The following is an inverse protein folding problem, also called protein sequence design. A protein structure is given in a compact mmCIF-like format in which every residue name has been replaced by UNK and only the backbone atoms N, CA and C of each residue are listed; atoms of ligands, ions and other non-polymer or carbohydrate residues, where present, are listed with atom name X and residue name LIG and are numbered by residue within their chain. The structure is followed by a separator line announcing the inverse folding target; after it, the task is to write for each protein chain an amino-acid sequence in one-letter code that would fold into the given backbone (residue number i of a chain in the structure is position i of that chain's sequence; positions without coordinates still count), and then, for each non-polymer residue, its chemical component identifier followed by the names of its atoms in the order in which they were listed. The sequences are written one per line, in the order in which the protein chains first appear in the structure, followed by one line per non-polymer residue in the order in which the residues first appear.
data_IF_326408549416
#
_entry.id   IF_326408549416
#
_cell.length_a   1.000
_cell.length_b   1.000
_cell.length_c   1.000
_cell.angle_alpha   90.00
_cell.angle_beta   90.00
_cell.angle_gamma   90.00
#
_symmetry.space_group_name_H-M   'P 1'
#
loop_
_entity.id
_entity.type
_entity.pdbx_description
1 polymer ?
#
# COMPACT_ATOMS: atom_id res chain seq x y z
N UNK A 1 -42.82 -7.79 -9.62
CA UNK A 1 -42.31 -7.21 -8.37
C UNK A 1 -41.09 -6.99 -8.45
N UNK A 2 -39.74 -6.66 -7.74
CA UNK A 2 -38.39 -6.75 -8.43
C UNK A 2 -37.76 -7.71 -7.25
N UNK A 3 -37.26 -8.69 -8.25
CA UNK A 3 -36.17 -10.01 -7.89
C UNK A 3 -35.33 -8.94 -7.64
N UNK A 4 -35.23 -9.09 -5.61
CA UNK A 4 -33.65 -9.08 -4.93
C UNK A 4 -32.83 -9.23 -5.35
N UNK A 5 -31.41 -8.85 -6.14
CA UNK A 5 -30.72 -9.25 -5.79
C UNK A 5 -30.03 -9.73 -4.94
N UNK A 6 -29.58 -11.03 -4.91
CA UNK A 6 -29.10 -11.52 -3.70
C UNK A 6 -27.92 -11.63 -4.26
N UNK A 7 -26.95 -10.55 -3.69
CA UNK A 7 -25.33 -10.49 -3.89
C UNK A 7 -24.61 -12.18 -3.98
N UNK A 8 -23.86 -12.69 -4.82
CA UNK A 8 -23.10 -13.73 -4.66
C UNK A 8 -22.53 -13.71 -2.87
N UNK A 9 -22.21 -14.72 -2.42
CA UNK A 9 -21.58 -14.80 -1.16
C UNK A 9 -20.16 -14.39 -0.98
N UNK A 10 -18.95 -14.25 -2.36
CA UNK A 10 -18.39 -14.00 -1.86
C UNK A 10 -18.06 -12.04 -1.78
N UNK A 11 -19.13 -11.53 -2.62
CA UNK A 11 -19.12 -10.00 -2.95
C UNK A 11 -19.82 -9.94 -1.33
N UNK A 12 -20.91 -10.46 -0.43
CA UNK A 12 -21.13 -9.89 0.52
C UNK A 12 -19.94 -10.29 1.97
N UNK A 13 -18.93 -11.21 1.80
CA UNK A 13 -18.11 -11.40 2.42
C UNK A 13 -17.32 -10.20 2.13
N UNK A 14 -16.93 -9.84 1.13
CA UNK A 14 -15.94 -8.63 0.58
C UNK A 14 -16.21 -7.72 1.45
N UNK A 15 -17.53 -7.38 1.00
CA UNK A 15 -18.43 -5.60 1.83
C UNK A 15 -18.33 -5.87 3.50
N UNK A 16 -18.89 -7.27 4.05
CA UNK A 16 -18.64 -7.50 5.80
C UNK A 16 -17.50 -6.95 5.95
N UNK A 17 -16.30 -7.91 5.43
CA UNK A 17 -14.66 -8.02 5.91
C UNK A 17 -14.54 -5.63 5.52
N UNK A 18 -15.40 -5.16 4.82
CA UNK A 18 -14.64 -3.62 3.97
C UNK A 18 -15.43 -2.98 4.90
N UNK A 19 -16.52 -3.05 5.47
CA UNK A 19 -17.72 -1.94 6.52
C UNK A 19 -17.44 -2.44 8.10
N UNK A 20 -17.07 -3.51 8.43
CA UNK A 20 -17.23 -4.03 9.63
C UNK A 20 -18.48 -4.10 10.11
N UNK A 21 -19.74 -4.60 9.31
CA UNK A 21 -20.77 -5.06 9.42
C UNK A 21 -20.68 -6.36 10.12
N UNK A 22 -21.00 -6.76 11.21
CA UNK A 22 -21.31 -7.88 12.24
C UNK A 22 -22.44 -8.11 11.60
N UNK A 23 -21.65 -9.64 10.98
CA UNK A 23 -23.03 -11.08 11.24
C UNK A 23 -23.15 -11.26 12.23
N UNK A 24 -24.45 -10.97 12.82
CA UNK A 24 -25.26 -11.71 13.80
C UNK A 24 -25.73 -12.44 13.31
N UNK A 25 -25.27 -14.64 13.67
CA UNK A 25 -25.41 -15.63 13.51
C UNK A 25 -26.60 -16.09 14.50
N UNK A 26 -27.82 -15.77 14.54
CA UNK A 26 -28.15 -16.92 15.95
C UNK A 26 -28.09 -17.89 15.90
N UNK A 27 -27.29 -18.43 17.00
CA UNK A 27 -26.91 -20.03 17.17
C UNK A 27 -26.58 -20.38 18.58
N UNK A 28 -27.77 -20.67 19.45
CA UNK A 28 -27.66 -21.79 20.27
C UNK A 28 -26.50 -21.22 21.75
N UNK A 29 -27.13 -20.63 22.69
CA UNK A 29 -26.53 -20.26 24.29
C UNK A 29 -26.31 -21.67 24.87
N UNK A 30 -25.09 -21.90 24.76
CA UNK A 30 -24.29 -23.13 25.57
C UNK A 30 -23.35 -22.52 25.86
N UNK A 31 -23.57 -22.20 27.22
CA UNK A 31 -22.37 -21.52 28.29
C UNK A 31 -21.60 -22.69 28.82
N UNK A 32 -20.38 -22.99 27.89
CA UNK A 32 -19.21 -23.54 28.22
C UNK A 32 -18.11 -23.45 27.17
N UNK A 33 -17.74 -22.12 26.42
CA UNK A 33 -16.72 -21.72 26.01
C UNK A 33 -16.21 -20.38 26.26
N UNK A 34 -14.85 -20.54 26.99
CA UNK A 34 -14.48 -19.46 27.76
C UNK A 34 -13.93 -18.17 26.23
N UNK A 35 -13.85 -17.05 26.70
CA UNK A 35 -12.94 -16.00 26.32
C UNK A 35 -12.85 -16.23 24.39
N UNK A 36 -13.43 -17.02 23.77
CA UNK A 36 -13.17 -16.63 22.26
C UNK A 36 -13.52 -15.51 21.72
N UNK A 37 -14.51 -14.90 21.82
CA UNK A 37 -15.09 -13.68 20.86
C UNK A 37 -14.47 -12.45 20.99
N UNK A 38 -13.88 -12.17 22.09
CA UNK A 38 -13.16 -10.73 23.01
C UNK A 38 -11.48 -11.06 22.52
N UNK A 39 -10.92 -12.21 22.58
CA UNK A 39 -9.93 -12.10 21.84
C UNK A 39 -9.94 -12.08 19.78
N UNK A 40 -11.19 -12.89 19.31
CA UNK A 40 -11.26 -12.40 17.71
C UNK A 40 -11.68 -11.03 17.53
N UNK A 41 -12.27 -10.31 18.36
CA UNK A 41 -12.48 -9.14 18.41
C UNK A 41 -11.57 -8.04 18.38
N UNK A 42 -10.49 -7.96 19.46
CA UNK A 42 -8.86 -7.44 19.46
C UNK A 42 -8.01 -7.77 18.56
N UNK A 43 -7.56 -8.71 18.14
CA UNK A 43 -7.55 -9.42 16.78
C UNK A 43 -7.34 -8.36 15.60
N UNK A 44 -8.97 -8.64 14.90
CA UNK A 44 -9.21 -8.04 14.10
C UNK A 44 -9.34 -6.76 14.33
N UNK A 45 -9.43 -5.90 15.18
CA UNK A 45 -9.58 -4.53 15.73
C UNK A 45 -7.96 -3.89 15.27
N UNK A 46 -6.46 -4.82 15.68
CA UNK A 46 -5.27 -5.15 15.98
C UNK A 46 -5.11 -5.06 14.63
N UNK A 47 -5.72 -6.00 13.33
CA UNK A 47 -5.43 -6.04 11.84
C UNK A 47 -5.71 -4.95 11.47
N UNK A 48 -7.05 -4.34 11.66
CA UNK A 48 -7.13 -3.45 11.00
C UNK A 48 -6.34 -1.98 11.17
N UNK A 49 -5.60 -1.69 12.58
CA UNK A 49 -5.17 -0.75 12.87
C UNK A 49 -3.67 -1.06 12.13
N UNK A 50 -3.56 -1.95 12.26
CA UNK A 50 -2.14 -2.40 11.37
C UNK A 50 -2.04 -2.18 10.14
N UNK A 51 -3.37 -2.92 9.50
CA UNK A 51 -3.69 -2.51 7.96
C UNK A 51 -4.05 -1.48 7.46
N UNK A 52 -4.82 -0.02 8.46
CA UNK A 52 -4.42 1.35 8.07
C UNK A 52 -3.69 2.10 7.92
N UNK A 53 -2.67 1.29 8.90
CA UNK A 53 -1.32 2.09 8.86
C UNK A 53 -0.64 1.29 8.29
N UNK A 54 -0.43 1.11 7.12
CA UNK A 54 0.46 0.17 6.70
C UNK A 54 -0.18 0.82 5.20
N UNK A 55 -1.20 1.09 4.63
CA UNK A 55 -2.49 1.18 3.75
C UNK A 55 -1.56 2.70 3.59
N UNK A 56 -2.38 3.68 4.62
CA UNK A 56 -2.23 4.99 4.74
C UNK A 56 -1.59 5.99 5.43
N UNK A 57 -0.75 5.36 5.72
CA UNK A 57 0.38 6.33 6.70
C UNK A 57 1.69 5.86 6.34
N UNK A 58 1.81 4.62 5.62
CA UNK A 58 3.56 3.95 5.90
C UNK A 58 3.82 4.71 4.24
N UNK A 59 2.57 3.86 3.06
CA UNK A 59 2.68 3.76 1.94
C UNK A 59 1.71 4.46 1.28
N UNK A 60 1.22 5.80 1.43
CA UNK A 60 -0.48 5.77 0.56
C UNK A 60 0.00 6.52 -0.49
N UNK A 61 1.01 6.74 -1.25
CA UNK A 61 1.02 7.31 -2.37
C UNK A 61 1.02 5.51 -3.18
N UNK A 62 2.27 4.76 -3.25
CA UNK A 62 2.23 3.66 -3.86
C UNK A 62 0.90 3.02 -3.35
N UNK A 63 0.17 2.91 -2.32
CA UNK A 63 -1.33 2.04 -2.83
C UNK A 63 -2.28 3.10 -2.99
N UNK A 64 -2.12 4.35 -3.68
CA UNK A 64 -3.12 5.23 -4.11
C UNK A 64 -2.70 4.62 -6.03
N UNK A 65 -1.66 4.88 -5.94
CA UNK A 65 -1.38 4.62 -7.37
C UNK A 65 -1.86 3.10 -8.10
N UNK A 66 -1.43 2.18 -6.95
CA UNK A 66 -1.36 0.69 -6.92
C UNK A 66 -3.23 0.34 -7.16
N UNK A 67 -3.73 1.37 -6.89
CA UNK A 67 -5.50 1.19 -6.44
C UNK A 67 -5.95 1.88 -7.69
N UNK A 68 -5.37 2.83 -8.22
CA UNK A 68 -6.18 3.57 -9.41
C UNK A 68 -5.57 2.62 -10.98
N UNK A 69 -4.52 2.12 -10.80
CA UNK A 69 -3.56 1.49 -11.45
C UNK A 69 -4.68 0.16 -12.05
N UNK A 70 -5.39 -0.66 -10.94
CA UNK A 70 -5.79 -1.58 -11.13
C UNK A 70 -7.19 -1.52 -11.44
N UNK A 71 -7.85 0.02 -10.81
CA UNK A 71 -9.31 0.44 -11.49
C UNK A 71 -9.47 -0.01 -13.08
N UNK A 72 -8.10 1.35 -13.82
CA UNK A 72 -7.92 1.31 -14.94
C UNK A 72 -7.92 0.40 -15.63
N UNK A 73 -7.10 -0.87 -15.16
CA UNK A 73 -6.75 -2.61 -15.69
C UNK A 73 -8.17 -3.45 -15.68
N UNK A 74 -8.73 -2.99 -14.84
CA UNK A 74 -9.99 -3.74 -14.89
C UNK A 74 -11.09 -3.01 -15.63
N UNK A 75 -11.18 -2.01 -16.05
CA UNK A 75 -12.06 -1.03 -17.00
C UNK A 75 -11.45 -1.36 -18.46
N UNK A 76 -10.19 -1.19 -18.59
CA UNK A 76 -9.92 -2.28 -19.58
C UNK A 76 -9.92 -3.47 -20.49
N UNK A 77 -9.65 -4.42 -19.56
CA UNK A 77 -9.92 -6.15 -19.48
C UNK A 77 -11.91 -6.14 -19.47
N UNK A 78 -12.31 -5.18 -19.05
CA UNK A 78 -13.93 -5.55 -19.51
C UNK A 78 -14.33 -5.10 -20.74
N UNK A 79 -13.84 -3.72 -20.90
CA UNK A 79 -13.82 -3.23 -22.17
C UNK A 79 -13.85 -4.33 -23.40
N UNK A 80 -12.04 -4.69 -23.12
CA UNK A 80 -11.99 -5.48 -24.08
C UNK A 80 -12.19 -7.24 -24.52
N UNK A 81 -13.11 -7.79 -23.52
CA UNK A 81 -13.42 -8.40 -23.43
C UNK A 81 -14.95 -8.43 -24.25
N UNK A 82 -15.49 -7.40 -23.81
CA UNK A 82 -17.13 -7.28 -24.79
C UNK A 82 -16.64 -7.04 -26.05
N UNK A 83 -16.04 -6.28 -26.52
CA UNK A 83 -15.62 -6.20 -27.73
C UNK A 83 -14.91 -7.20 -28.63
N UNK A 84 -14.61 -8.48 -27.78
CA UNK A 84 -14.07 -9.87 -28.35
C UNK A 84 -14.57 -10.28 -29.09
N UNK A 85 -15.98 -10.56 -28.69
CA UNK A 85 -17.13 -11.08 -29.98
C UNK A 85 -17.30 -10.11 -31.03
N UNK A 86 -16.79 -8.68 -31.46
CA UNK A 86 -17.18 -7.83 -32.16
C UNK A 86 -15.61 -7.74 -33.21
N UNK A 87 -14.59 -8.05 -32.32
CA UNK A 87 -13.19 -8.50 -33.83
C UNK A 87 -12.19 -8.10 -33.00
N UNK A 88 -11.21 -9.53 -33.00
CA UNK A 88 -10.11 -9.50 -32.12
C UNK A 88 -9.04 -8.55 -31.99
N UNK A 89 -8.66 -7.46 -33.48
CA UNK A 89 -7.62 -6.99 -33.36
C UNK A 89 -8.12 -5.34 -32.12
N UNK A 90 -9.38 -5.41 -32.23
CA UNK A 90 -9.52 -4.09 -31.79
C UNK A 90 -9.68 -4.12 -29.89
N UNK A 91 -10.43 -6.14 -29.78
CA UNK A 91 -9.82 -6.33 -28.63
C UNK A 91 -8.77 -6.18 -28.13
N UNK A 92 -7.96 -6.26 -28.93
CA UNK A 92 -6.54 -6.68 -28.50
C UNK A 92 -5.78 -5.12 -27.56
N UNK A 93 -6.28 -4.19 -28.56
CA UNK A 93 -6.08 -2.85 -28.38
C UNK A 93 -6.21 -2.86 -26.91
N UNK A 94 -7.17 -3.29 -26.10
CA UNK A 94 -7.83 -2.38 -24.53
C UNK A 94 -6.77 -4.05 -23.87
N UNK A 95 -7.18 -5.08 -24.41
CA UNK A 95 -6.62 -6.41 -23.06
C UNK A 95 -5.34 -6.05 -23.33
N UNK A 96 -4.35 -5.36 -24.44
CA UNK A 96 -2.66 -5.31 -24.18
C UNK A 96 -2.39 -4.11 -23.22
N UNK A 97 -3.08 -3.29 -23.00
CA UNK A 97 -2.88 -2.04 -22.03
C UNK A 97 -3.10 -2.39 -20.82
N UNK A 98 -4.49 -3.61 -20.53
CA UNK A 98 -4.96 -3.90 -19.00
C UNK A 98 -3.58 -4.30 -18.55
N UNK A 99 -3.04 -5.21 -19.45
CA UNK A 99 -1.78 -6.46 -18.68
C UNK A 99 -1.00 -5.23 -18.17
N UNK A 100 -0.55 -4.37 -18.69
CA UNK A 100 0.58 -3.43 -18.38
C UNK A 100 -0.14 -2.82 -17.00
N UNK A 101 -1.16 -1.87 -17.11
CA UNK A 101 -1.75 -1.45 -15.46
C UNK A 101 -1.77 -2.15 -14.53
N UNK A 102 -2.45 -3.69 -14.70
CA UNK A 102 -2.24 -4.72 -13.62
C UNK A 102 -0.38 -5.20 -13.56
N UNK A 103 0.28 -5.03 -14.36
CA UNK A 103 1.89 -5.05 -14.00
C UNK A 103 2.48 -3.65 -12.84
N UNK A 104 1.86 -2.80 -13.21
CA UNK A 104 2.00 -1.23 -12.33
C UNK A 104 1.63 -1.60 -10.90
N UNK A 105 0.31 -1.58 -10.66
CA UNK A 105 -0.33 -2.25 -9.82
C UNK A 105 0.34 -3.15 -9.09
N UNK A 106 1.09 -4.25 -9.79
CA UNK A 106 1.63 -5.10 -9.15
C UNK A 106 3.43 -4.56 -8.05
N UNK A 107 3.91 -3.71 -9.07
CA UNK A 107 4.99 -3.23 -8.76
C UNK A 107 4.63 -1.78 -7.66
N UNK A 108 3.66 -1.18 -7.77
CA UNK A 108 2.80 -0.11 -6.70
C UNK A 108 2.99 -1.11 -5.17
N UNK A 109 2.26 -2.17 -5.10
CA UNK A 109 2.24 -3.05 -4.48
C UNK A 109 3.71 -3.62 -3.15
N UNK A 110 4.12 -4.30 -4.32
CA UNK A 110 5.65 -4.58 -3.86
C UNK A 110 6.12 -3.07 -3.21
N UNK A 111 6.60 -2.15 -4.09
CA UNK A 111 6.84 -0.42 -3.22
C UNK A 111 6.35 -0.25 -1.84
N UNK A 112 5.02 -0.44 -2.00
CA UNK A 112 4.48 0.00 -0.42
C UNK A 112 5.18 -1.57 0.79
N UNK A 113 4.95 -2.52 0.41
CA UNK A 113 5.74 -3.46 0.86
C UNK A 113 7.11 -3.22 1.34
N UNK A 114 8.23 -2.71 0.47
CA UNK A 114 9.63 -2.69 0.49
C UNK A 114 9.32 -1.25 1.73
N UNK A 115 8.32 -0.13 1.31
CA UNK A 115 8.34 0.84 2.36
C UNK A 115 8.07 0.35 3.81
N UNK A 116 6.95 -0.49 3.54
CA UNK A 116 6.55 -0.78 5.30
C UNK A 116 7.71 -1.97 6.32
N UNK A 117 8.55 -2.29 5.35
CA UNK A 117 9.90 -2.95 6.42
C UNK A 117 10.51 -1.89 6.24
N UNK A 118 11.00 -1.10 5.54
CA UNK A 118 11.70 0.17 5.94
C UNK A 118 11.07 1.21 7.02
N UNK A 119 9.89 1.19 7.05
CA UNK A 119 9.29 1.71 8.33
C UNK A 119 9.61 0.98 9.66
N UNK A 120 9.70 -0.31 9.88
CA UNK A 120 9.70 -1.61 10.80
C UNK A 120 10.93 -1.29 10.91
N UNK A 121 11.45 -1.29 10.31
CA UNK A 121 13.45 -1.13 10.58
C UNK A 121 13.95 0.18 11.37
N UNK A 122 13.74 1.85 10.74
CA UNK A 122 13.44 2.59 11.45
C UNK A 122 13.03 2.49 12.72
N UNK A 123 11.87 2.55 12.92
CA UNK A 123 11.05 2.08 13.95
C UNK A 123 11.78 1.34 15.12
N UNK A 124 12.10 0.27 14.95
CA UNK A 124 13.32 -0.56 15.63
C UNK A 124 14.71 0.00 16.11
N UNK A 125 15.14 1.04 15.22
CA UNK A 125 16.57 1.44 15.48
C UNK A 125 16.01 2.76 16.35
N UNK A 126 15.03 3.48 16.26
CA UNK A 126 14.84 4.84 17.14
C UNK A 126 14.35 4.30 18.30
N UNK A 127 13.45 3.27 18.73
CA UNK A 127 13.60 2.60 19.76
C UNK A 127 14.10 1.83 20.41
N UNK A 128 15.76 1.15 20.14
CA UNK A 128 16.36 1.04 20.58
C UNK A 128 17.79 2.02 21.20
N UNK A 129 17.70 2.62 20.29
CA UNK A 129 19.13 3.76 19.91
C UNK A 129 18.80 5.17 20.04
N UNK A 130 17.58 5.75 20.45
CA UNK A 130 16.98 6.88 20.18
C UNK A 130 16.99 7.01 18.74
N UNK A 131 16.41 8.46 18.66
CA UNK A 131 16.26 9.26 17.73
C UNK A 131 17.89 9.72 16.94
N UNK A 132 17.71 9.79 15.90
CA UNK A 132 19.34 10.06 15.34
C UNK A 132 18.75 10.52 13.74
N UNK A 133 18.96 12.38 13.31
CA UNK A 133 18.60 12.34 11.73
C UNK A 133 19.74 11.86 10.93
N UNK A 134 21.26 11.49 11.62
CA UNK A 134 22.26 10.57 10.69
C UNK A 134 21.44 9.30 9.91
N UNK A 135 20.53 8.41 10.84
CA UNK A 135 19.64 7.22 10.23
C UNK A 135 18.38 7.80 8.68
N UNK A 136 18.14 9.14 8.97
CA UNK A 136 17.14 9.54 8.28
C UNK A 136 17.54 9.87 6.45
N UNK A 137 19.11 10.25 6.25
CA UNK A 137 19.92 10.61 5.02
C UNK A 137 19.58 8.98 3.94
N UNK A 138 19.81 7.92 4.75
CA UNK A 138 19.87 6.93 3.15
C UNK A 138 18.67 6.97 2.87
N UNK A 139 17.19 7.02 3.48
CA UNK A 139 16.12 7.38 3.21
C UNK A 139 15.48 8.69 2.74
N UNK A 140 16.16 9.50 2.61
CA UNK A 140 16.02 10.77 2.01
C UNK A 140 15.90 10.96 0.66
N UNK A 141 16.13 9.97 -0.10
CA UNK A 141 15.90 9.76 -1.65
C UNK A 141 14.81 10.12 -2.57
N UNK A 142 13.75 9.35 -1.95
CA UNK A 142 12.52 9.47 -2.45
C UNK A 142 11.32 9.66 -1.54
N UNK A 143 10.36 10.20 -2.02
CA UNK A 143 8.99 10.83 -0.93
C UNK A 143 8.43 9.45 -0.39
N UNK A 144 8.58 8.23 -1.30
CA UNK A 144 7.86 7.24 -0.32
C UNK A 144 8.53 6.37 0.89
N UNK A 145 10.01 6.83 0.64
CA UNK A 145 10.80 6.37 1.83
C UNK A 145 10.84 7.55 2.79
N UNK A 146 10.69 9.01 2.30
CA UNK A 146 10.91 9.90 3.77
C UNK A 146 9.24 9.49 4.18
N UNK A 147 8.16 9.60 4.07
CA UNK A 147 6.48 9.52 4.86
C UNK A 147 7.09 8.12 5.31
N UNK A 148 7.49 7.31 4.62
CA UNK A 148 7.98 5.80 5.77
C UNK A 148 9.19 6.18 6.88
N UNK A 149 9.75 6.99 6.97
CA UNK A 149 10.69 7.42 7.89
C UNK A 149 10.14 8.51 8.83
N UNK A 150 9.36 9.34 7.89
CA UNK A 150 8.63 10.77 9.20
C UNK A 150 7.25 9.57 10.18
N UNK A 151 6.75 8.36 9.50
CA UNK A 151 5.94 7.48 10.13
C UNK A 151 6.75 7.16 11.44
N UNK A 152 7.39 6.29 10.69
CA UNK A 152 8.55 5.96 12.04
C UNK A 152 8.94 6.54 13.28
N UNK A 153 9.60 7.95 13.00
CA UNK A 153 9.65 9.05 13.84
C UNK A 153 8.72 9.39 14.62
N UNK A 154 7.26 9.69 13.84
CA UNK A 154 6.28 10.13 14.47
C UNK A 154 5.12 9.51 15.67
N UNK A 155 5.19 7.80 15.58
CA UNK A 155 5.18 6.49 15.99
C UNK A 155 5.84 6.25 17.71
N UNK A 156 7.26 6.83 17.49
CA UNK A 156 7.87 7.37 18.64
C UNK A 156 7.97 9.02 19.42
N UNK A 157 7.27 9.90 18.77
CA UNK A 157 7.35 11.47 19.35
C UNK A 157 8.27 12.57 18.56
N UNK A 158 8.97 11.76 18.10
CA UNK A 158 9.89 12.36 16.76
C UNK A 158 9.88 13.26 15.35
N UNK A 159 8.38 12.53 15.19
CA UNK A 159 7.85 13.28 13.82
C UNK A 159 7.94 14.71 13.54
N UNK A 160 8.37 15.75 14.43
CA UNK A 160 8.64 16.90 13.78
C UNK A 160 10.01 17.49 14.05
N UNK A 161 10.49 16.46 14.50
CA UNK A 161 12.10 16.86 14.27
C UNK A 161 12.51 15.97 13.09
N UNK A 162 12.03 14.99 12.33
CA UNK A 162 12.19 14.15 10.88
C UNK A 162 11.91 15.19 9.96
N UNK A 163 10.71 15.75 10.27
CA UNK A 163 10.35 16.91 9.11
C UNK A 163 11.14 18.44 9.46
N UNK A 164 11.71 18.29 10.07
CA UNK A 164 13.10 19.56 10.49
C UNK A 164 13.73 19.09 9.88
N UNK A 165 14.20 18.00 9.90
CA UNK A 165 15.62 17.34 9.35
C UNK A 165 15.48 17.25 7.67
N UNK A 166 14.02 16.71 6.91
CA UNK A 166 14.01 16.81 5.78
C UNK A 166 14.07 18.10 4.94
N UNK A 167 12.98 19.05 6.18
CA UNK A 167 13.19 20.48 5.15
C UNK A 167 14.63 21.14 5.14
N UNK A 168 15.65 20.26 5.92
CA UNK A 168 16.76 21.07 6.02
C UNK A 168 17.53 21.04 4.99
N UNK A 169 17.24 19.32 4.50
CA UNK A 169 17.66 18.86 3.04
C UNK A 169 17.31 19.58 1.99
N UNK A 170 16.25 20.22 2.41
CA UNK A 170 15.63 21.00 0.73
C UNK A 170 14.62 20.26 0.38
N UNK A 171 14.24 19.09 1.08
CA UNK A 171 12.75 18.72 0.67
C UNK A 171 11.60 19.37 0.93
N UNK A 172 10.52 18.93 0.16
CA UNK A 172 9.02 20.07 -0.12
C UNK A 172 8.16 19.01 0.00
N UNK A 173 6.75 19.04 0.16
CA UNK A 173 6.02 18.16 -0.14
C UNK A 173 4.89 17.53 -1.71
N UNK A 174 6.18 18.62 -2.46
CA UNK A 174 5.81 18.66 -3.76
C UNK A 174 7.00 17.88 -4.14
N UNK A 175 8.00 17.18 -3.47
CA UNK A 175 9.54 16.63 -4.61
C UNK A 175 8.84 14.83 -4.15
N UNK A 176 8.53 14.68 -5.50
CA UNK A 176 7.54 13.12 -5.31
C UNK A 176 9.14 12.57 -6.18
N UNK A 177 9.42 13.17 -6.75
CA UNK A 177 10.72 11.95 -7.92
C UNK A 177 11.62 11.39 -6.59
N UNK A 178 12.96 10.60 -7.28
CA UNK A 178 13.67 10.16 -6.45
C UNK A 178 14.74 11.36 -7.44
N UNK A 179 16.12 11.72 -6.52
CA UNK A 179 16.63 12.55 -6.67
C UNK A 179 17.47 12.50 -7.61
N UNK A 180 17.58 11.24 -7.97
CA UNK A 180 18.72 10.81 -8.87
C UNK A 180 17.63 10.50 -10.80
N UNK A 181 16.76 10.70 -10.48
CA UNK A 181 15.37 11.04 -11.69
C UNK A 181 14.92 11.94 -12.08
N UNK A 182 15.12 13.23 -10.89
CA UNK A 182 15.29 14.79 -11.18
C UNK A 182 16.26 14.88 -12.08
N UNK A 183 17.68 14.27 -11.36
CA UNK A 183 18.71 14.86 -12.37
C UNK A 183 19.03 14.31 -13.89
N UNK A 184 18.22 13.04 -13.96
CA UNK A 184 18.40 12.35 -15.25
C UNK A 184 17.07 11.50 -15.03
N UNK A 185 16.04 11.67 -15.90
CA UNK A 185 15.01 10.67 -16.09
C UNK A 185 14.90 9.55 -16.73
N UNK A 186 15.95 9.31 -17.27
CA UNK A 186 16.15 7.94 -18.19
C UNK A 186 16.67 7.13 -17.04
N UNK A 187 17.28 7.63 -15.36
CA UNK A 187 17.85 6.80 -14.95
C UNK A 187 16.74 5.97 -14.01
N UNK A 188 15.29 6.51 -14.52
CA UNK A 188 14.41 5.45 -13.50
C UNK A 188 14.12 3.85 -14.53
N UNK A 189 14.87 3.42 -15.44
CA UNK A 189 14.91 2.50 -16.62
C UNK A 189 16.42 2.14 -16.40
N UNK A 190 17.19 2.65 -15.66
CA UNK A 190 18.06 1.83 -15.04
C UNK A 190 18.32 0.55 -13.86
N UNK A 191 18.81 -0.81 -15.04
CA UNK A 191 18.88 -2.05 -13.82
C UNK A 191 19.28 -1.80 -12.31
N UNK A 192 20.41 -0.73 -12.55
CA UNK A 192 20.56 -0.41 -10.66
C UNK A 192 20.01 0.40 -9.94
N UNK A 193 19.16 1.19 -10.92
CA UNK A 193 17.97 1.85 -9.91
C UNK A 193 17.10 0.60 -9.51
N UNK A 194 16.48 0.42 -10.41
CA UNK A 194 15.53 -0.94 -10.04
C UNK A 194 16.33 -1.98 -8.43
N UNK A 195 17.33 -2.45 -8.96
CA UNK A 195 17.97 -3.48 -7.78
C UNK A 195 18.14 -2.32 -6.75
N UNK A 196 18.10 -1.60 -6.56
CA UNK A 196 18.55 -0.69 -5.47
C UNK A 196 16.75 -0.31 -4.51
N UNK A 197 16.26 0.11 -5.82
CA UNK A 197 15.32 -0.14 -4.92
C UNK A 197 14.31 -0.62 -4.28
N UNK A 198 14.29 -2.13 -5.66
CA UNK A 198 13.29 -3.15 -5.06
C UNK A 198 13.78 -4.32 -4.40
N UNK A 199 15.47 -4.24 -4.29
CA UNK A 199 16.17 -5.32 -4.09
C UNK A 199 17.41 -5.30 -3.25
N UNK A 200 17.55 -4.44 -1.87
CA UNK A 200 18.80 -3.90 -1.60
C UNK A 200 19.02 -4.50 -0.63
N UNK A 201 20.34 -5.03 -1.58
CA UNK A 201 21.47 -6.33 -1.40
C UNK A 201 22.16 -5.63 0.29
N UNK A 202 22.19 -6.62 1.29
CA UNK A 202 23.04 -6.16 2.26
C UNK A 202 24.76 -5.96 2.33
N UNK A 203 24.69 -5.09 1.75
CA UNK A 203 26.23 -4.36 1.83
C UNK A 203 26.54 -3.76 3.05
#
# INVERSE_FOLDING_TARGET
MPSQAVLPLPVRLALAFAFGLGYESTMGRDASTPCAPRVVLRLCRDMGRRLHRYLFRVAPLPHATGGASAVIGTGLLTAGLDILSEGAAVAWACLLPATGWYGLALLCCADGYSRYREYQRLKRIFGRRGYSPRLLRPVASSRCQRDAALQAAHDLGHGECARRYFRSLGYRWYHLLPDRVVDNPLRFFDIDFLRTTFLPSRK
#
